data_IF_010287714002
#
_entry.id   IF_010287714002
#
_cell.length_a   1.000
_cell.length_b   1.000
_cell.length_c   1.000
_cell.angle_alpha   90.00
_cell.angle_beta   90.00
_cell.angle_gamma   90.00
#
_symmetry.space_group_name_H-M   'P 1'
#
loop_
_entity.id
_entity.type
_entity.pdbx_description
1 polymer ?
#
# COMPACT_ATOMS: atom_id res chain seq x y z
N UNK A 1 -30.76 12.72 -13.26
CA UNK A 1 -28.67 13.06 -13.27
C UNK A 1 -28.31 14.33 -14.02
N UNK A 2 -27.35 15.25 -13.39
CA UNK A 2 -26.98 16.23 -14.05
C UNK A 2 -25.73 15.33 -15.61
N UNK A 3 -25.44 16.51 -16.47
CA UNK A 3 -24.63 15.76 -17.58
C UNK A 3 -22.87 15.58 -16.58
N UNK A 4 -22.89 16.69 -16.07
CA UNK A 4 -21.70 16.40 -15.51
C UNK A 4 -21.46 14.90 -14.62
N UNK A 5 -22.59 14.83 -13.70
CA UNK A 5 -23.07 13.98 -12.89
C UNK A 5 -22.54 12.15 -13.62
N UNK A 6 -23.34 12.44 -15.24
CA UNK A 6 -23.21 11.31 -16.01
C UNK A 6 -22.03 11.17 -16.58
N UNK A 7 -21.12 12.34 -16.55
CA UNK A 7 -19.79 12.04 -17.19
C UNK A 7 -18.74 11.29 -16.22
N UNK A 8 -18.83 11.82 -15.13
CA UNK A 8 -17.88 11.78 -14.34
C UNK A 8 -18.10 10.50 -13.68
N UNK A 9 -19.60 10.05 -13.74
CA UNK A 9 -19.70 8.38 -13.62
C UNK A 9 -19.31 7.33 -14.75
N UNK A 10 -19.73 8.06 -16.02
CA UNK A 10 -18.96 7.35 -17.33
C UNK A 10 -17.59 7.10 -17.29
N UNK A 11 -17.00 7.88 -17.00
CA UNK A 11 -15.37 8.56 -16.58
C UNK A 11 -14.58 7.24 -15.53
N UNK A 12 -15.35 7.65 -14.01
CA UNK A 12 -15.21 6.95 -13.43
C UNK A 12 -15.07 5.08 -13.55
N UNK A 13 -16.14 4.43 -14.55
CA UNK A 13 -16.43 3.16 -14.83
C UNK A 13 -15.56 2.77 -15.56
N UNK A 14 -15.36 3.60 -16.59
CA UNK A 14 -14.21 3.53 -17.88
C UNK A 14 -12.78 3.02 -17.22
N UNK A 15 -12.09 3.70 -16.19
CA UNK A 15 -11.05 3.69 -15.56
C UNK A 15 -10.91 2.91 -14.11
N UNK A 16 -11.90 2.59 -13.81
CA UNK A 16 -12.18 1.57 -12.32
C UNK A 16 -11.51 0.23 -12.91
N UNK A 17 -12.02 -0.42 -14.25
CA UNK A 17 -11.75 -1.77 -14.49
C UNK A 17 -9.54 -1.48 -14.66
N UNK A 18 -8.71 -0.76 -14.34
CA UNK A 18 -7.49 -0.54 -14.86
C UNK A 18 -6.98 -0.10 -13.50
N UNK A 19 -7.96 -0.09 -12.16
CA UNK A 19 -7.48 0.09 -11.23
C UNK A 19 -7.11 2.10 -10.84
N UNK A 20 -7.31 2.71 -11.65
CA UNK A 20 -7.03 4.26 -11.68
C UNK A 20 -8.61 5.06 -11.74
N UNK A 21 -8.12 5.73 -10.75
CA UNK A 21 -8.67 6.99 -10.41
C UNK A 21 -8.78 8.16 -11.55
N UNK A 22 -9.45 8.40 -12.37
CA UNK A 22 -9.63 9.48 -13.56
C UNK A 22 -10.43 10.53 -13.09
N UNK A 23 -10.33 11.87 -12.63
CA UNK A 23 -11.67 12.90 -12.65
C UNK A 23 -11.97 13.68 -13.80
N UNK A 24 -13.08 13.20 -14.46
CA UNK A 24 -13.40 13.91 -15.41
C UNK A 24 -13.51 15.88 -15.99
N UNK A 25 -12.98 15.97 -16.31
CA UNK A 25 -12.54 17.54 -17.07
C UNK A 25 -13.41 18.28 -18.06
N UNK A 26 -13.95 18.97 -17.72
CA UNK A 26 -14.94 19.46 -18.90
C UNK A 26 -14.34 20.57 -19.86
N UNK A 27 -14.42 20.39 -21.09
CA UNK A 27 -13.67 21.25 -22.26
C UNK A 27 -14.17 22.57 -22.49
N UNK A 28 -15.82 22.88 -22.19
CA UNK A 28 -16.17 23.97 -22.06
C UNK A 28 -16.16 24.96 -21.10
N UNK A 29 -14.94 25.48 -20.43
CA UNK A 29 -14.25 25.99 -20.22
C UNK A 29 -13.10 26.46 -20.46
N UNK A 30 -12.50 25.54 -21.72
CA UNK A 30 -11.33 25.52 -22.04
C UNK A 30 -10.54 26.52 -23.00
N UNK A 31 -12.15 27.55 -23.25
CA UNK A 31 -11.77 28.65 -24.35
C UNK A 31 -12.48 30.04 -23.05
N UNK A 32 -12.82 30.05 -21.83
CA UNK A 32 -13.26 31.04 -21.50
C UNK A 32 -11.97 31.19 -20.54
N UNK A 33 -12.29 32.80 -20.41
CA UNK A 33 -11.18 33.42 -19.16
C UNK A 33 -12.31 33.16 -17.90
N UNK A 34 -11.17 33.57 -17.25
CA UNK A 34 -11.92 34.00 -15.38
C UNK A 34 -12.94 34.35 -15.03
N UNK A 35 -13.05 35.14 -15.90
CA UNK A 35 -14.24 36.55 -15.54
C UNK A 35 -15.23 36.08 -16.23
N UNK A 36 -15.02 35.79 -17.89
CA UNK A 36 -16.58 35.49 -18.44
C UNK A 36 -16.92 33.89 -17.88
N UNK A 37 -15.96 33.13 -17.03
CA UNK A 37 -17.00 31.80 -16.53
C UNK A 37 -17.47 32.05 -15.17
N UNK A 38 -16.56 33.01 -14.17
CA UNK A 38 -17.45 33.42 -13.05
C UNK A 38 -18.65 34.64 -13.27
N UNK A 39 -18.86 35.01 -14.47
CA UNK A 39 -20.20 35.71 -14.80
C UNK A 39 -21.46 35.05 -15.36
N UNK A 40 -21.10 33.68 -15.57
CA UNK A 40 -22.06 32.52 -16.24
C UNK A 40 -22.69 32.05 -14.58
N UNK A 41 -23.58 32.27 -14.58
CA UNK A 41 -24.13 31.59 -13.06
C UNK A 41 -24.45 30.17 -13.07
N UNK A 42 -25.39 30.04 -14.47
CA UNK A 42 -25.22 28.39 -14.69
C UNK A 42 -24.10 27.91 -15.01
N UNK A 43 -22.97 28.00 -15.64
CA UNK A 43 -21.47 27.43 -15.68
C UNK A 43 -20.92 27.42 -13.76
N UNK A 44 -21.25 28.20 -13.49
CA UNK A 44 -20.86 28.21 -12.39
C UNK A 44 -21.38 27.18 -11.04
N UNK A 45 -22.79 27.16 -11.36
CA UNK A 45 -23.52 25.45 -10.81
C UNK A 45 -23.01 24.57 -11.47
N UNK A 46 -22.42 24.19 -12.07
CA UNK A 46 -21.88 23.01 -12.81
C UNK A 46 -20.94 23.11 -12.26
N UNK A 47 -19.85 23.75 -12.13
CA UNK A 47 -18.13 23.30 -11.86
C UNK A 47 -18.32 23.55 -9.97
N UNK A 48 -19.40 23.92 -9.31
CA UNK A 48 -20.05 23.50 -8.18
C UNK A 48 -19.75 22.24 -7.74
N UNK A 49 -20.63 21.90 -8.82
CA UNK A 49 -21.34 20.15 -8.63
C UNK A 49 -19.93 19.61 -8.57
N UNK A 50 -19.36 19.93 -10.03
CA UNK A 50 -18.05 18.89 -10.34
C UNK A 50 -16.96 19.04 -9.09
N UNK A 51 -16.40 20.28 -8.18
CA UNK A 51 -15.03 20.23 -7.54
C UNK A 51 -15.68 19.26 -6.42
N UNK A 52 -17.41 19.56 -5.58
CA UNK A 52 -18.17 17.84 -5.12
C UNK A 52 -17.78 16.31 -5.50
N UNK A 53 -17.97 16.22 -6.74
CA UNK A 53 -17.71 15.09 -7.92
C UNK A 53 -16.50 14.55 -7.44
N UNK A 54 -15.39 15.44 -8.13
CA UNK A 54 -13.85 15.20 -7.63
C UNK A 54 -13.33 15.23 -6.11
N UNK A 55 -14.08 15.63 -5.16
CA UNK A 55 -13.56 15.62 -4.23
C UNK A 55 -14.49 14.54 -3.32
N UNK A 56 -15.36 13.59 -3.51
CA UNK A 56 -15.66 12.58 -2.80
C UNK A 56 -15.61 11.48 -3.88
N UNK A 57 -14.88 11.21 -5.45
CA UNK A 57 -14.34 10.10 -6.04
C UNK A 57 -12.76 10.50 -5.14
N UNK A 58 -12.05 11.78 -5.25
CA UNK A 58 -10.67 11.41 -4.67
C UNK A 58 -10.54 10.99 -2.91
N UNK A 59 -11.50 11.36 -2.02
CA UNK A 59 -11.77 10.50 -0.85
C UNK A 59 -11.97 9.15 -1.00
N UNK A 60 -12.66 8.60 -1.78
CA UNK A 60 -12.96 7.49 -2.11
C UNK A 60 -11.81 6.55 -2.56
N UNK A 61 -10.56 7.40 -3.12
CA UNK A 61 -9.47 6.50 -3.79
C UNK A 61 -8.76 6.98 -3.08
N UNK A 62 -8.50 7.72 -2.01
CA UNK A 62 -7.85 7.18 -0.63
C UNK A 62 -8.19 6.62 0.25
N UNK A 63 -9.20 6.50 0.42
CA UNK A 63 -9.94 5.22 1.42
C UNK A 63 -10.07 4.19 0.99
N UNK A 64 -9.79 4.06 -0.23
CA UNK A 64 -9.70 2.54 -1.03
C UNK A 64 -8.49 1.49 -0.05
N UNK A 65 -8.66 0.64 0.24
CA UNK A 65 -8.31 0.08 1.65
C UNK A 65 -7.56 -0.95 1.40
N UNK A 66 -6.46 -0.38 2.12
CA UNK A 66 -5.57 -1.33 2.94
C UNK A 66 -6.28 -2.75 3.37
N UNK A 67 -7.48 -2.50 4.44
CA UNK A 67 -8.09 -3.79 4.46
C UNK A 67 -8.25 -4.69 3.87
N UNK A 68 -8.52 -4.85 2.56
CA UNK A 68 -8.76 -5.84 1.47
C UNK A 68 -7.37 -6.69 1.41
N UNK A 69 -6.21 -6.44 1.98
CA UNK A 69 -4.82 -7.49 1.97
C UNK A 69 -4.70 -7.86 3.39
N UNK A 70 -5.29 -6.84 4.35
CA UNK A 70 -4.98 -7.32 5.35
C UNK A 70 -5.91 -8.20 6.12
N UNK A 71 -7.01 -8.52 5.32
CA UNK A 71 -8.06 -9.54 5.59
C UNK A 71 -7.42 -10.87 4.35
N UNK A 72 -7.22 -10.64 3.26
CA UNK A 72 -6.38 -11.58 2.73
C UNK A 72 -6.19 -13.14 3.00
N UNK A 73 -6.52 -13.59 3.41
CA UNK A 73 -5.62 -15.17 4.07
C UNK A 73 -4.70 -15.47 2.70
N UNK A 74 -3.41 -15.77 3.22
CA UNK A 74 -1.86 -16.24 2.12
C UNK A 74 -1.74 -14.88 1.62
N UNK A 75 -2.00 -13.78 2.15
CA UNK A 75 -0.75 -12.62 1.61
C UNK A 75 0.41 -12.94 1.25
N UNK A 76 1.40 -13.00 0.57
CA UNK A 76 2.72 -12.82 0.24
C UNK A 76 3.52 -11.65 -0.05
N UNK A 77 4.85 -11.26 0.39
CA UNK A 77 5.44 -10.16 -0.29
C UNK A 77 5.20 -9.44 -1.55
N UNK A 78 5.25 -10.23 -2.34
CA UNK A 78 4.88 -9.63 -3.96
C UNK A 78 3.54 -9.50 -3.89
N UNK A 79 2.25 -9.47 -3.41
CA UNK A 79 0.79 -8.88 -3.51
C UNK A 79 1.55 -7.80 -2.69
N UNK A 80 1.85 -7.70 -1.65
CA UNK A 80 1.92 -6.19 -0.68
C UNK A 80 2.79 -5.49 -1.69
N UNK A 81 3.57 -5.61 -2.33
CA UNK A 81 4.62 -4.79 -3.42
C UNK A 81 4.09 -4.51 -4.65
N UNK A 82 3.14 -5.21 -4.62
CA UNK A 82 2.28 -5.06 -5.90
C UNK A 82 0.86 -4.59 -5.96
N UNK A 83 0.57 -4.33 -4.97
CA UNK A 83 -0.62 -3.41 -4.14
C UNK A 83 0.23 -1.60 -3.91
N UNK A 84 1.07 -1.95 -3.18
CA UNK A 84 1.58 -0.16 -3.19
C UNK A 84 2.07 0.12 -4.00
N UNK A 85 2.66 -0.79 -5.40
CA UNK A 85 2.99 -0.37 -6.49
C UNK A 85 1.67 0.45 -7.44
N UNK A 86 0.78 -0.25 -7.07
CA UNK A 86 -0.54 0.19 -8.12
C UNK A 86 -1.43 1.65 -7.37
N UNK A 87 -1.58 1.11 -6.03
CA UNK A 87 -1.46 2.75 -5.68
C UNK A 87 -0.66 3.61 -5.75
N UNK A 88 0.94 3.75 -5.93
CA UNK A 88 1.60 4.84 -6.00
C UNK A 88 0.70 4.68 -7.55
N UNK A 89 1.00 4.60 -8.72
CA UNK A 89 0.71 4.67 -9.92
C UNK A 89 -0.40 5.06 -10.27
N UNK A 90 -1.60 5.02 -9.00
CA UNK A 90 -3.15 5.37 -9.13
C UNK A 90 -2.63 7.03 -9.00
N UNK A 91 -2.27 7.33 -7.45
CA UNK A 91 -1.72 8.42 -6.29
C UNK A 91 -1.26 9.39 -7.31
N UNK A 92 0.04 9.03 -8.07
CA UNK A 92 0.45 9.64 -8.89
C UNK A 92 -0.08 10.15 -9.85
N UNK A 93 -0.75 9.69 -10.97
CA UNK A 93 -1.79 9.64 -12.01
C UNK A 93 -2.69 10.87 -11.46
N UNK A 94 -3.33 10.78 -10.30
CA UNK A 94 -4.28 11.79 -9.66
C UNK A 94 -3.33 12.98 -9.33
N UNK A 95 -2.58 13.04 -8.80
CA UNK A 95 -1.48 14.32 -8.72
C UNK A 95 -1.22 14.57 -10.40
N UNK A 96 -0.91 14.29 -11.14
CA UNK A 96 -0.84 14.35 -12.31
C UNK A 96 -1.63 15.28 -12.88
N UNK A 97 -3.31 14.77 -12.70
CA UNK A 97 -3.65 15.28 -13.58
C UNK A 97 -4.36 16.46 -12.68
N UNK A 98 -4.52 17.04 -11.39
CA UNK A 98 -4.54 17.71 -10.72
C UNK A 98 -3.74 18.69 -11.26
N UNK A 99 -2.40 19.14 -11.42
CA UNK A 99 -1.24 19.95 -11.79
C UNK A 99 -1.92 20.12 -13.28
N UNK A 100 -2.75 19.62 -14.44
CA UNK A 100 -2.90 19.60 -15.17
C UNK A 100 -3.88 21.32 -15.58
N UNK A 101 -3.13 21.76 -16.75
CA UNK A 101 -4.03 23.72 -16.86
C UNK A 101 -5.05 23.51 -17.26
N UNK A 102 -5.64 22.25 -17.52
CA UNK A 102 -7.34 22.30 -17.09
C UNK A 102 -8.01 22.29 -16.13
N UNK A 103 -7.03 21.58 -15.06
CA UNK A 103 -8.18 21.59 -14.16
C UNK A 103 -7.21 22.74 -12.88
N UNK A 104 -5.88 23.15 -13.12
CA UNK A 104 -5.50 24.50 -12.61
C UNK A 104 -6.46 25.57 -13.00
N UNK A 105 -7.52 25.65 -14.19
CA UNK A 105 -8.00 26.92 -14.71
C UNK A 105 -9.30 26.73 -13.90
N UNK A 106 -10.02 25.48 -13.85
CA UNK A 106 -10.77 24.97 -13.33
C UNK A 106 -11.00 25.73 -11.81
N UNK A 107 -9.94 25.68 -10.89
CA UNK A 107 -9.48 25.77 -9.41
C UNK A 107 -9.27 27.11 -9.39
N UNK A 108 -9.05 28.12 -10.38
CA UNK A 108 -8.39 29.30 -10.50
C UNK A 108 -10.06 30.24 -10.68
N UNK A 109 -11.37 29.57 -11.31
CA UNK A 109 -12.59 30.13 -11.72
C UNK A 109 -13.26 29.77 -9.98
N UNK A 110 -13.29 29.04 -9.81
CA UNK A 110 -13.30 28.47 -8.00
C UNK A 110 -13.22 29.42 -7.35
N UNK A 111 -11.55 29.82 -7.46
CA UNK A 111 -11.17 30.75 -6.48
C UNK A 111 -11.19 31.99 -6.54
N UNK A 112 -11.40 32.62 -7.84
CA UNK A 112 -12.27 33.97 -8.20
C UNK A 112 -13.62 34.06 -7.30
N UNK A 113 -14.59 32.70 -7.69
CA UNK A 113 -16.20 32.80 -6.94
C UNK A 113 -16.33 32.51 -5.76
N UNK A 114 -15.43 32.60 -5.06
CA UNK A 114 -14.94 32.03 -3.67
C UNK A 114 -15.68 30.95 -3.03
N UNK A 115 -16.16 29.84 -3.80
CA UNK A 115 -16.00 28.56 -3.49
C UNK A 115 -15.95 28.09 -2.09
N UNK A 116 -16.93 27.72 -1.82
CA UNK A 116 -16.67 26.95 -0.19
C UNK A 116 -16.60 25.75 -0.43
N UNK A 117 -16.41 25.02 -1.66
CA UNK A 117 -15.75 23.60 -1.71
C UNK A 117 -14.16 23.51 -2.00
N UNK A 118 -13.71 24.74 -2.15
CA UNK A 118 -11.98 24.49 -2.78
C UNK A 118 -11.10 24.35 -1.91
N UNK A 119 -11.60 24.80 -0.35
CA UNK A 119 -10.77 24.32 0.26
C UNK A 119 -10.90 22.92 0.82
N UNK A 120 -11.77 22.25 0.79
CA UNK A 120 -11.89 20.96 1.33
C UNK A 120 -11.01 19.80 0.38
N UNK A 121 -10.91 20.58 -1.51
CA UNK A 121 -10.10 19.57 -2.41
C UNK A 121 -9.05 20.55 -2.47
N UNK A 122 -8.27 21.14 -1.80
CA UNK A 122 -6.84 21.56 -1.20
C UNK A 122 -6.46 20.73 -0.17
N UNK A 123 -7.45 20.76 0.40
CA UNK A 123 -6.87 19.48 1.76
C UNK A 123 -6.68 18.46 0.96
N UNK A 124 -7.16 18.01 0.14
CA UNK A 124 -7.52 16.76 -0.34
C UNK A 124 -6.28 16.04 -1.68
N UNK A 125 -5.63 17.88 -1.76
CA UNK A 125 -4.16 17.28 -3.09
C UNK A 125 -3.16 16.98 -1.98
N UNK A 126 -2.71 18.00 -0.67
CA UNK A 126 -1.92 17.83 0.14
C UNK A 126 -2.08 15.88 0.59
N UNK A 127 -3.19 15.82 0.98
CA UNK A 127 -3.21 14.14 1.20
C UNK A 127 -2.67 13.28 0.54
N UNK A 128 -2.97 13.36 -0.95
CA UNK A 128 -2.55 12.32 -2.23
C UNK A 128 -0.91 12.58 -2.47
N UNK A 129 -0.16 14.22 -2.29
CA UNK A 129 0.94 13.97 -2.26
C UNK A 129 1.97 13.16 -0.86
N UNK A 130 1.19 12.96 0.30
CA UNK A 130 1.42 12.58 1.88
C UNK A 130 1.56 10.70 1.13
N UNK A 131 -0.02 10.81 0.78
CA UNK A 131 0.04 9.33 0.88
C UNK A 131 0.75 8.76 -0.61
N UNK A 132 1.04 9.66 -1.41
CA UNK A 132 2.16 9.18 -2.88
C UNK A 132 3.35 8.62 -2.23
N UNK A 133 3.82 9.80 -1.16
CA UNK A 133 4.73 9.30 -1.00
C UNK A 133 5.23 7.75 0.47
N UNK A 134 4.02 7.72 0.87
CA UNK A 134 3.60 6.78 1.72
C UNK A 134 4.30 5.77 0.45
N UNK A 135 3.11 5.31 -0.55
CA UNK A 135 3.54 4.39 -1.28
C UNK A 135 5.16 4.18 -2.05
N UNK A 136 5.70 5.37 -2.01
CA UNK A 136 7.07 5.30 -2.77
C UNK A 136 7.86 4.69 -2.25
N UNK A 137 7.61 5.16 -0.57
CA UNK A 137 8.58 4.93 0.63
C UNK A 137 8.43 3.22 0.76
N UNK A 138 6.92 2.78 1.19
CA UNK A 138 6.79 1.41 0.98
C UNK A 138 7.20 0.28 0.26
N UNK A 139 7.18 0.98 -0.95
CA UNK A 139 7.92 -0.06 -2.33
C UNK A 139 8.96 0.40 -2.08
N UNK A 140 10.19 1.12 -1.74
CA UNK A 140 11.80 1.22 -1.74
C UNK A 140 12.02 -0.14 -0.81
N UNK A 141 10.94 0.08 0.50
CA UNK A 141 11.23 -1.04 2.01
C UNK A 141 10.78 -2.42 1.47
N UNK A 142 9.76 -2.66 0.63
CA UNK A 142 9.41 -4.21 0.00
C UNK A 142 10.60 -4.14 -0.81
N UNK A 143 11.24 -3.67 -1.76
CA UNK A 143 12.21 -4.16 -2.59
C UNK A 143 13.40 -4.87 -1.90
N UNK A 144 13.45 -4.08 -0.78
CA UNK A 144 14.81 -5.22 0.00
C UNK A 144 14.55 -6.31 0.85
N UNK A 145 13.16 -6.86 0.71
CA UNK A 145 12.81 -8.24 1.49
C UNK A 145 12.51 -9.10 0.07
N UNK A 146 12.44 -8.32 -1.53
CA UNK A 146 12.27 -9.31 -2.92
C UNK A 146 13.22 -10.57 -3.00
N UNK A 147 14.50 -9.68 -2.86
CA UNK A 147 15.69 -11.18 -2.90
C UNK A 147 15.76 -12.11 -1.67
N UNK A 148 15.93 -11.63 -0.56
CA UNK A 148 15.81 -12.53 0.16
C UNK A 148 14.69 -13.52 0.11
N UNK A 149 13.15 -12.88 0.06
CA UNK A 149 11.94 -14.06 -0.07
C UNK A 149 11.79 -14.59 -1.64
N UNK A 150 12.49 -14.36 -1.93
CA UNK A 150 13.22 -15.02 -3.77
C UNK A 150 13.81 -16.25 -3.53
N UNK A 151 15.14 -16.03 -2.93
CA UNK A 151 15.85 -17.04 -1.80
C UNK A 151 15.47 -18.23 -1.15
N UNK A 152 14.18 -17.66 -0.23
CA UNK A 152 13.26 -18.71 0.16
C UNK A 152 12.60 -19.39 -0.69
N UNK A 153 12.06 -19.37 -1.91
CA UNK A 153 11.56 -19.63 -3.18
C UNK A 153 12.25 -20.68 -3.56
N UNK A 154 13.70 -20.55 -3.48
CA UNK A 154 14.05 -21.63 -4.17
C UNK A 154 14.70 -22.83 -3.24
N UNK A 155 14.18 -22.75 -2.09
CA UNK A 155 14.87 -23.86 -1.20
C UNK A 155 14.06 -25.14 -1.43
N UNK A 156 14.82 -26.26 -1.36
CA UNK A 156 14.31 -27.07 -1.43
C UNK A 156 14.29 -28.47 -0.42
N UNK A 157 14.80 -28.14 0.85
CA UNK A 157 15.38 -28.71 1.81
C UNK A 157 14.66 -27.85 3.34
N UNK A 158 13.62 -28.56 3.91
CA UNK A 158 13.47 -27.52 5.55
C UNK A 158 15.08 -27.45 5.86
N UNK A 159 15.90 -27.86 6.16
CA UNK A 159 17.01 -28.06 6.85
C UNK A 159 17.41 -26.15 6.13
N UNK A 160 17.97 -26.13 5.42
CA UNK A 160 18.33 -24.46 4.59
C UNK A 160 17.48 -23.53 5.05
N UNK A 161 16.25 -23.57 5.26
CA UNK A 161 15.15 -22.80 6.04
C UNK A 161 16.02 -21.82 7.19
N UNK A 162 16.73 -22.42 7.58
CA UNK A 162 17.38 -21.82 8.99
C UNK A 162 18.86 -20.98 8.81
N UNK A 163 19.00 -21.22 7.30
CA UNK A 163 19.89 -20.20 7.07
C UNK A 163 19.79 -19.05 6.29
N UNK A 164 18.54 -18.79 5.79
CA UNK A 164 18.17 -17.50 4.97
C UNK A 164 17.21 -16.97 5.86
N UNK A 165 16.71 -17.37 6.74
CA UNK A 165 15.48 -17.03 7.47
C UNK A 165 16.05 -15.24 8.74
N UNK A 166 17.45 -15.64 8.89
CA UNK A 166 17.86 -15.03 9.75
C UNK A 166 17.93 -13.35 8.90
N UNK A 167 18.67 -13.57 7.53
CA UNK A 167 18.16 -12.72 7.18
C UNK A 167 17.30 -11.87 6.17
N UNK A 168 16.20 -12.40 6.49
CA UNK A 168 14.69 -11.88 5.93
C UNK A 168 14.09 -11.21 6.78
N UNK A 169 14.67 -11.80 8.44
CA UNK A 169 14.36 -11.15 9.78
C UNK A 169 15.47 -9.98 10.28
N UNK A 170 16.10 -9.80 10.01
CA UNK A 170 17.26 -8.66 9.99
C UNK A 170 16.35 -7.73 8.95
N UNK A 171 16.34 -7.78 7.59
CA UNK A 171 15.84 -6.72 6.52
C UNK A 171 14.37 -6.24 7.03
N UNK A 172 13.48 -7.27 7.83
CA UNK A 172 12.43 -7.21 8.43
C UNK A 172 12.70 -5.60 9.37
N UNK A 173 13.66 -6.29 10.47
CA UNK A 173 13.83 -5.35 11.60
C UNK A 173 14.01 -3.81 11.52
N UNK A 174 14.90 -3.74 9.99
CA UNK A 174 15.80 -2.61 9.66
C UNK A 174 14.39 -1.77 8.82
N UNK A 175 13.70 -2.38 8.27
CA UNK A 175 12.01 -1.86 7.74
C UNK A 175 11.08 -1.26 8.84
N UNK A 176 10.83 -2.51 10.38
CA UNK A 176 10.97 -1.78 11.33
C UNK A 176 11.61 -0.78 12.01
N UNK A 177 12.81 -0.33 12.12
CA UNK A 177 13.27 0.39 12.58
C UNK A 177 13.72 1.61 11.74
N UNK A 178 13.33 1.70 10.43
CA UNK A 178 13.96 3.02 9.50
C UNK A 178 12.41 3.37 9.01
N UNK A 179 11.89 2.68 8.89
CA UNK A 179 10.45 2.91 8.04
C UNK A 179 9.10 4.11 8.88
N UNK A 180 9.05 5.69 8.53
CA UNK A 180 7.94 6.20 8.57
C UNK A 180 6.62 5.77 8.34
N UNK A 181 6.38 5.13 7.66
CA UNK A 181 5.06 4.46 6.96
C UNK A 181 4.87 3.29 7.52
N UNK A 182 5.68 2.25 7.36
CA UNK A 182 4.97 0.80 7.96
C UNK A 182 4.49 0.44 9.31
N UNK A 183 5.24 1.78 10.02
CA UNK A 183 4.78 1.93 11.71
C UNK A 183 3.79 0.11 12.23
N UNK A 184 2.60 0.13 12.36
CA UNK A 184 1.70 -0.76 13.11
C UNK A 184 1.59 -1.92 11.86
N UNK A 185 1.45 -1.35 10.88
CA UNK A 185 1.43 -2.68 9.42
C UNK A 185 2.51 -3.55 9.30
N UNK A 186 3.89 -2.69 10.18
CA UNK A 186 5.04 -3.63 10.03
C UNK A 186 4.25 -5.22 10.60
N UNK A 187 3.27 -5.49 11.45
CA UNK A 187 2.90 -6.79 11.79
C UNK A 187 2.38 -7.34 10.48
N UNK A 188 1.79 -6.75 9.62
CA UNK A 188 1.51 -7.38 8.31
C UNK A 188 2.38 -7.89 7.45
N UNK A 189 3.67 -7.60 7.21
CA UNK A 189 4.98 -7.57 6.65
C UNK A 189 5.52 -8.99 7.61
N UNK A 190 5.58 -9.07 8.90
CA UNK A 190 5.63 -9.78 9.72
C UNK A 190 4.27 -11.49 9.57
N UNK A 191 3.35 -11.11 9.19
CA UNK A 191 2.61 -12.20 8.67
C UNK A 191 2.48 -12.48 7.38
N UNK A 192 2.93 -11.76 6.60
CA UNK A 192 3.47 -12.57 5.52
C UNK A 192 4.30 -13.12 5.47
N UNK A 193 5.55 -12.98 6.25
CA UNK A 193 7.27 -13.92 6.50
C UNK A 193 6.52 -14.67 6.82
N UNK A 194 5.44 -15.12 7.85
CA UNK A 194 5.32 -16.17 8.25
C UNK A 194 4.25 -17.07 7.38
N UNK A 195 3.62 -16.48 6.26
CA UNK A 195 2.69 -17.14 5.77
C UNK A 195 3.82 -18.03 4.65
N UNK A 196 4.77 -16.97 4.39
CA UNK A 196 5.98 -17.90 3.04
C UNK A 196 6.69 -19.39 3.66
N UNK A 197 6.93 -18.94 4.89
CA UNK A 197 7.32 -20.02 5.56
C UNK A 197 6.61 -21.35 5.85
N UNK A 198 5.34 -21.34 5.82
CA UNK A 198 4.25 -22.33 6.38
C UNK A 198 4.03 -22.61 4.64
N UNK A 199 3.93 -21.91 3.36
CA UNK A 199 3.69 -22.22 2.14
C UNK A 199 5.03 -22.92 2.19
N UNK A 200 6.59 -22.59 2.48
CA UNK A 200 7.38 -23.62 2.12
C UNK A 200 7.44 -24.91 2.37
N UNK A 201 6.83 -25.11 3.81
CA UNK A 201 7.06 -26.21 5.27
C UNK A 201 5.77 -27.23 4.18
N UNK A 202 4.76 -26.68 3.63
CA UNK A 202 3.95 -27.32 2.79
C UNK A 202 4.25 -28.15 1.39
N UNK A 203 5.06 -27.32 0.69
CA UNK A 203 5.83 -27.96 -0.49
C UNK A 203 6.56 -28.74 -0.47
N UNK A 204 7.24 -29.07 0.75
CA UNK A 204 8.44 -29.98 1.18
C UNK A 204 7.65 -31.34 0.93
N UNK A 205 6.56 -31.67 1.67
CA UNK A 205 6.04 -32.37 2.01
C UNK A 205 5.01 -33.38 0.76
N UNK A 206 5.31 -34.30 0.43
CA UNK A 206 4.45 -35.15 -1.33
C UNK A 206 3.60 -35.90 -0.62
N UNK A 207 2.29 -35.24 -0.49
CA UNK A 207 1.05 -36.97 0.01
C UNK A 207 1.08 -37.98 -0.69
N UNK A 208 1.92 -38.04 -1.98
CA UNK A 208 1.76 -39.31 -2.90
C UNK A 208 2.48 -39.88 -2.85
N UNK A 209 4.07 -39.82 -2.61
CA UNK A 209 4.73 -40.57 -2.02
C UNK A 209 4.44 -40.91 -0.31
N UNK A 210 3.95 -40.61 0.40
CA UNK A 210 3.54 -40.70 1.57
C UNK A 210 2.52 -41.77 1.49
N UNK A 211 0.92 -42.02 0.45
CA UNK A 211 -0.01 -42.43 0.67
C UNK A 211 0.22 -43.34 -0.73
N UNK A 212 0.71 -43.19 -1.54
CA UNK A 212 0.08 -43.83 -3.16
C UNK A 212 1.47 -44.77 -3.19
N UNK A 213 2.81 -44.09 -2.84
CA UNK A 213 4.15 -44.70 -3.12
C UNK A 213 4.81 -45.57 -1.87
N UNK A 214 3.95 -45.65 -0.89
CA UNK A 214 4.03 -45.86 0.44
C UNK A 214 5.85 -45.70 1.05
N UNK A 215 6.16 -44.53 0.77
CA UNK A 215 7.05 -43.83 1.20
C UNK A 215 6.93 -43.52 2.84
N UNK A 216 6.49 -44.37 3.35
CA UNK A 216 5.81 -43.52 4.71
C UNK A 216 6.82 -43.28 5.83
N UNK A 217 8.13 -43.82 5.71
CA UNK A 217 9.39 -43.48 6.70
C UNK A 217 9.93 -42.38 6.18
N UNK A 218 10.66 -41.85 4.82
CA UNK A 218 10.85 -41.04 4.20
C UNK A 218 9.78 -39.68 4.79
N UNK A 219 8.44 -39.96 4.25
CA UNK A 219 7.09 -39.09 4.63
C UNK A 219 7.32 -38.52 6.09
N UNK A 220 7.72 -39.52 7.40
CA UNK A 220 8.08 -39.29 8.55
C UNK A 220 9.48 -38.15 8.95
N UNK A 221 10.08 -38.55 8.57
CA UNK A 221 11.67 -38.07 8.37
C UNK A 221 11.24 -36.98 7.72
N UNK A 222 10.61 -36.36 6.50
CA UNK A 222 10.48 -34.91 6.09
C UNK A 222 9.44 -34.08 6.84
N UNK A 223 8.88 -34.61 7.51
CA UNK A 223 7.67 -34.37 8.49
C UNK A 223 8.06 -34.06 9.43
N UNK A 224 9.24 -34.23 10.30
CA UNK A 224 9.94 -33.87 11.37
C UNK A 224 10.99 -33.32 11.44
N UNK A 225 11.87 -33.02 10.13
CA UNK A 225 12.37 -31.69 9.58
C UNK A 225 11.64 -30.82 9.41
N UNK A 226 10.24 -30.72 9.40
CA UNK A 226 9.26 -29.75 8.76
C UNK A 226 9.08 -28.95 10.45
N UNK A 227 8.83 -29.90 11.18
CA UNK A 227 8.35 -29.11 12.40
C UNK A 227 9.53 -28.50 13.57
N UNK A 228 10.93 -29.31 13.03
CA UNK A 228 12.28 -28.90 13.53
C UNK A 228 12.39 -27.96 13.12
N UNK A 229 12.30 -26.99 11.68
CA UNK A 229 12.22 -26.04 11.10
C UNK A 229 11.39 -25.12 11.43
N UNK A 230 10.37 -25.19 11.95
CA UNK A 230 9.07 -24.36 12.15
C UNK A 230 9.69 -24.18 13.74
N UNK A 231 9.93 -24.65 14.67
CA UNK A 231 10.48 -24.69 15.91
C UNK A 231 11.45 -23.69 16.03
N UNK A 232 12.60 -24.06 14.98
CA UNK A 232 13.74 -23.06 15.41
C UNK A 232 13.25 -21.72 14.88
N UNK A 233 12.28 -21.80 13.81
CA UNK A 233 12.00 -19.99 13.54
C UNK A 233 11.10 -19.75 14.73
N UNK A 234 10.48 -20.17 15.53
CA UNK A 234 9.86 -19.63 16.41
C UNK A 234 10.89 -18.80 17.08
N UNK A 235 12.15 -19.95 17.85
CA UNK A 235 12.87 -19.31 18.26
C UNK A 235 13.61 -18.02 18.19
N UNK A 236 13.99 -17.66 16.54
CA UNK A 236 14.68 -16.57 16.05
C UNK A 236 13.55 -15.89 15.85
N UNK A 237 12.37 -15.88 15.60
CA UNK A 237 11.43 -14.56 15.90
C UNK A 237 11.35 -14.11 17.32
N UNK A 238 11.03 -15.15 18.18
CA UNK A 238 11.35 -14.69 19.37
C UNK A 238 12.28 -13.79 20.25
N UNK A 239 13.49 -14.07 19.29
CA UNK A 239 14.73 -13.36 19.71
C UNK A 239 14.91 -12.02 18.91
N UNK A 240 14.14 -12.51 17.50
CA UNK A 240 14.08 -11.04 16.90
C UNK A 240 13.19 -9.60 17.23
N UNK A 241 12.06 -10.48 18.13
CA UNK A 241 10.69 -9.82 18.68
C UNK A 241 11.39 -9.07 20.12
N UNK A 242 12.23 -9.84 20.43
CA UNK A 242 12.78 -8.65 21.91
C UNK A 242 13.65 -8.03 21.53
N UNK A 243 14.48 -8.01 20.26
CA UNK A 243 15.17 -7.06 20.02
C UNK A 243 14.53 -6.13 20.13
N UNK A 244 13.77 -5.85 18.72
CA UNK A 244 12.71 -4.62 18.21
C UNK A 244 12.26 -4.01 19.77
N UNK A 245 11.60 -5.04 20.71
CA UNK A 245 10.98 -4.20 21.69
C UNK A 245 12.20 -3.71 22.30
N UNK A 246 13.41 -4.15 22.70
CA UNK A 246 14.74 -3.24 23.59
C UNK A 246 14.74 -2.20 22.36
N UNK A 247 14.86 -2.06 21.38
CA UNK A 247 15.63 -0.68 20.56
C UNK A 247 14.05 0.62 20.42
N UNK A 248 13.23 -0.29 20.42
CA UNK A 248 11.92 0.53 20.60
C UNK A 248 11.86 1.39 21.77
N UNK A 249 12.39 0.96 22.95
CA UNK A 249 12.01 1.42 24.86
C UNK A 249 13.29 2.50 24.76
N UNK A 250 14.33 1.94 24.05
CA UNK A 250 15.75 2.79 23.98
C UNK A 250 15.39 4.29 23.01
N UNK A 251 14.76 4.24 21.70
CA UNK A 251 14.69 4.91 21.37
C UNK A 251 13.31 6.17 21.82
N UNK A 252 12.65 5.95 22.64
CA UNK A 252 11.72 6.29 23.27
C UNK A 252 12.23 7.00 24.41
N UNK A 253 13.27 6.03 25.10
CA UNK A 253 14.06 7.10 26.29
C UNK A 253 14.55 8.17 25.80
N UNK A 254 15.64 7.66 24.56
CA UNK A 254 16.19 8.73 23.55
C UNK A 254 15.72 10.16 23.35
N UNK A 255 14.44 10.15 22.93
CA UNK A 255 13.41 11.26 22.36
C UNK A 255 12.80 11.64 23.42
N UNK A 256 12.13 10.84 24.92
CA UNK A 256 12.37 11.90 26.25
C UNK A 256 12.75 12.85 26.40
N UNK A 257 14.18 12.03 26.27
CA UNK A 257 15.69 12.80 26.69
C UNK A 257 16.23 14.02 26.14
N UNK A 258 15.85 13.91 24.81
CA UNK A 258 15.95 15.02 23.84
C UNK A 258 14.82 16.24 23.97
N UNK A 259 13.30 15.74 24.01
CA UNK A 259 12.35 16.92 24.47
C UNK A 259 12.32 17.62 25.98
N UNK A 260 13.25 17.10 26.83
CA UNK A 260 14.06 17.45 28.28
C UNK A 260 15.20 18.39 28.51
N UNK A 261 16.23 18.53 27.07
CA UNK A 261 16.50 19.40 26.64
C UNK A 261 16.97 20.39 26.21
N UNK A 262 15.71 20.50 25.59
CA UNK A 262 15.12 21.72 25.18
C UNK A 262 14.19 22.57 25.71
#
# INVERSE_FOLDING_TARGET
>A
MSLYGFLSSLTEQRYKAGGLTVIYVPIETNNLTVTEACSNKELMDRLEKLIFLWTKQIRLALSESESQIINARFTCIIDEHKFWTTRWTNLRGLNHQIKSAQVQHILSILSQANSGQLEQFVLLNNEIELRTKEAETNIEFLELLKAPCEDLNEITKPEDLLELLPKVLHVFRYIWLNSTFYGERAYHLMKMINNQVINLNRGFVNLDDIFEHKKTREGIEILEKCIGACENYKDLYSKAILIINLLARSCAIRYKQSLSLK
#
